data_IF_619267505186
#
_entry.id   IF_619267505186
#
_cell.length_a   1.000
_cell.length_b   1.000
_cell.length_c   1.000
_cell.angle_alpha   90.00
_cell.angle_beta   90.00
_cell.angle_gamma   90.00
#
_symmetry.space_group_name_H-M   'P 1'
#
loop_
_entity.id
_entity.type
_entity.pdbx_description
1 polymer ?
#
# COMPACT_ATOMS: atom_id res chain seq x y z
N UNK A 1 23.07 21.77 -9.37
CA UNK A 1 21.35 22.18 -8.47
C UNK A 1 20.71 23.43 -9.85
N UNK A 2 21.49 24.48 -10.58
CA UNK A 2 20.36 25.08 -11.09
C UNK A 2 20.18 24.43 -12.63
N UNK A 3 21.43 23.76 -12.63
CA UNK A 3 21.22 22.84 -14.77
C UNK A 3 20.20 21.63 -14.64
N UNK A 4 19.79 21.22 -13.12
CA UNK A 4 18.89 20.26 -13.05
C UNK A 4 17.47 20.50 -12.60
N UNK A 5 16.96 22.19 -12.17
CA UNK A 5 16.27 22.74 -12.32
C UNK A 5 16.04 23.87 -12.85
N UNK A 6 16.29 23.97 -14.42
CA UNK A 6 15.79 25.50 -14.99
C UNK A 6 15.28 26.42 -15.05
N UNK A 7 13.81 25.78 -14.12
CA UNK A 7 12.83 26.84 -14.24
C UNK A 7 12.37 27.67 -12.76
N UNK A 8 13.77 27.16 -11.89
CA UNK A 8 13.03 26.86 -10.30
C UNK A 8 14.19 28.40 -9.93
N UNK A 9 13.51 29.18 -9.39
CA UNK A 9 14.31 30.52 -8.73
C UNK A 9 14.90 29.85 -7.35
N UNK A 10 16.49 29.37 -7.70
CA UNK A 10 16.96 28.57 -6.42
C UNK A 10 17.36 29.81 -5.52
N UNK A 11 17.08 29.82 -4.02
CA UNK A 11 17.53 30.60 -3.19
C UNK A 11 19.48 30.44 -3.12
N UNK A 12 20.14 31.72 -2.70
CA UNK A 12 21.70 31.81 -2.63
C UNK A 12 21.91 31.41 -0.77
N UNK A 13 21.44 30.42 -0.36
CA UNK A 13 21.29 30.19 0.79
C UNK A 13 22.67 28.91 0.84
N UNK A 14 22.90 28.68 1.93
CA UNK A 14 23.68 27.27 2.33
C UNK A 14 23.20 26.23 2.99
N UNK A 15 22.94 25.19 2.16
CA UNK A 15 22.18 23.84 2.56
C UNK A 15 22.59 23.04 3.82
N UNK A 16 21.44 23.29 4.54
CA UNK A 16 21.78 21.97 6.18
C UNK A 16 21.63 20.94 6.02
N UNK A 17 22.95 20.51 5.75
CA UNK A 17 22.42 18.59 5.72
C UNK A 17 22.32 17.93 7.35
N UNK A 18 21.27 17.04 7.33
CA UNK A 18 21.15 16.79 8.60
C UNK A 18 21.33 15.08 7.92
N UNK A 19 21.69 14.48 9.31
CA UNK A 19 21.71 13.09 9.40
C UNK A 19 21.18 12.62 10.24
N UNK A 20 20.92 10.85 10.56
CA UNK A 20 20.80 10.28 11.84
C UNK A 20 22.02 10.29 12.86
N UNK A 21 21.74 10.21 14.22
CA UNK A 21 22.72 10.45 15.26
C UNK A 21 22.37 8.40 15.50
N UNK A 22 21.28 7.87 15.59
CA UNK A 22 21.01 6.79 16.19
C UNK A 22 21.37 5.35 14.68
N UNK A 23 21.31 4.18 15.50
CA UNK A 23 21.60 3.18 14.21
C UNK A 23 20.63 3.14 13.16
N UNK A 24 20.39 3.49 11.87
CA UNK A 24 19.11 3.24 11.46
C UNK A 24 18.93 2.64 10.19
N UNK A 25 18.14 1.69 9.76
CA UNK A 25 18.14 1.00 8.15
C UNK A 25 17.78 1.80 7.00
N UNK A 26 16.94 3.26 7.86
CA UNK A 26 17.03 4.40 6.55
C UNK A 26 18.26 4.95 6.18
N UNK A 27 19.28 5.20 7.35
CA UNK A 27 20.46 5.05 6.52
C UNK A 27 20.97 4.80 6.14
N UNK A 28 20.84 3.04 6.56
CA UNK A 28 21.32 1.95 5.20
C UNK A 28 20.73 1.97 3.94
N UNK A 29 19.61 1.85 3.69
CA UNK A 29 18.92 2.34 2.58
C UNK A 29 19.75 3.64 1.48
N UNK A 30 19.54 5.05 2.44
CA UNK A 30 20.21 6.14 1.81
C UNK A 30 21.42 5.65 0.98
N UNK A 31 22.55 5.60 2.38
CA UNK A 31 23.94 5.33 2.32
C UNK A 31 24.43 4.29 0.93
N UNK A 32 23.83 3.39 0.74
CA UNK A 32 23.48 2.73 -0.24
C UNK A 32 23.03 2.88 -2.07
N UNK A 33 21.79 3.80 -2.14
CA UNK A 33 21.84 4.71 -2.87
C UNK A 33 22.50 5.74 -3.19
N UNK A 34 23.50 6.24 -2.40
CA UNK A 34 24.22 6.83 -3.04
C UNK A 34 25.64 6.21 -3.30
N UNK A 35 25.86 5.08 -2.88
CA UNK A 35 27.19 4.30 -3.26
C UNK A 35 26.82 3.49 -4.46
N UNK A 36 25.32 3.49 -5.06
CA UNK A 36 25.19 3.65 -6.59
C UNK A 36 25.60 4.48 -7.27
N UNK A 37 25.09 5.61 -6.93
CA UNK A 37 24.81 6.77 -7.70
C UNK A 37 26.50 7.60 -7.61
N UNK A 38 27.28 7.17 -6.91
CA UNK A 38 28.55 8.20 -6.58
C UNK A 38 29.34 6.99 -6.62
N UNK A 39 30.70 6.53 -7.57
CA UNK A 39 31.74 6.09 -7.38
C UNK A 39 32.15 6.67 -6.09
N UNK A 40 32.99 7.59 -5.50
CA UNK A 40 33.21 8.43 -4.49
C UNK A 40 32.80 8.49 -3.51
N UNK A 41 31.41 8.62 -3.34
CA UNK A 41 30.90 8.35 -2.45
C UNK A 41 31.25 6.41 -2.25
N UNK A 42 30.76 5.79 -2.64
CA UNK A 42 31.06 4.50 -2.83
C UNK A 42 32.52 4.10 -1.98
N UNK A 43 33.56 4.70 -2.86
CA UNK A 43 34.64 4.54 -1.98
C UNK A 43 35.04 5.10 -0.83
N UNK A 44 34.64 6.30 -0.69
CA UNK A 44 34.76 6.67 0.21
C UNK A 44 34.34 6.33 1.86
N UNK A 45 33.18 6.18 1.90
CA UNK A 45 32.07 6.26 2.76
C UNK A 45 31.11 4.45 2.74
N UNK A 46 30.78 3.88 1.43
CA UNK A 46 30.27 2.57 1.16
C UNK A 46 29.02 2.94 2.09
N UNK A 47 28.38 1.51 2.14
CA UNK A 47 27.01 1.26 2.56
C UNK A 47 27.13 1.03 4.27
N UNK A 48 26.79 2.22 5.43
CA UNK A 48 26.44 2.05 6.73
C UNK A 48 25.16 2.33 6.67
N UNK A 49 24.94 2.01 8.33
CA UNK A 49 23.87 1.99 8.97
C UNK A 49 23.77 2.96 10.16
N UNK A 50 25.24 3.11 10.88
CA UNK A 50 25.51 3.44 11.46
C UNK A 50 25.69 4.81 12.09
N UNK A 51 24.92 5.41 13.23
CA UNK A 51 25.23 7.14 13.48
C UNK A 51 26.61 7.58 14.34
N UNK A 52 26.16 8.23 15.39
CA UNK A 52 27.32 8.24 15.92
C UNK A 52 27.46 7.73 17.13
N UNK A 53 28.95 7.44 17.24
CA UNK A 53 29.80 6.79 18.46
C UNK A 53 28.76 7.28 19.84
N UNK A 54 28.25 6.86 20.85
CA UNK A 54 26.88 6.90 22.01
C UNK A 54 27.92 7.39 22.83
N UNK A 55 29.06 7.01 22.78
CA UNK A 55 30.32 7.05 24.12
C UNK A 55 31.49 8.51 23.67
N UNK A 56 31.57 8.47 22.36
CA UNK A 56 32.18 9.72 22.21
C UNK A 56 31.39 11.01 21.26
N UNK A 57 30.35 10.93 21.12
CA UNK A 57 29.24 11.43 20.38
C UNK A 57 29.75 12.22 19.20
N UNK A 58 30.41 11.56 18.75
CA UNK A 58 31.63 11.58 17.36
C UNK A 58 30.47 11.22 16.38
N UNK A 59 30.09 11.10 15.01
CA UNK A 59 30.14 10.37 14.11
C UNK A 59 31.06 8.97 13.96
N UNK A 60 30.41 8.05 13.61
CA UNK A 60 31.04 7.14 12.88
C UNK A 60 31.43 7.34 11.76
N UNK A 61 31.00 7.20 10.98
CA UNK A 61 30.87 7.21 9.28
C UNK A 61 30.97 8.54 9.01
N UNK A 62 29.83 9.75 9.53
CA UNK A 62 29.41 10.64 8.48
C UNK A 62 30.74 11.33 8.91
N UNK A 63 30.74 11.97 7.43
CA UNK A 63 31.74 13.31 7.71
C UNK A 63 31.36 14.67 8.21
N UNK A 64 31.93 15.01 9.12
CA UNK A 64 31.60 16.67 10.20
C UNK A 64 32.01 17.40 9.20
N UNK A 65 32.58 17.43 7.86
CA UNK A 65 32.78 18.42 7.16
C UNK A 65 31.56 18.84 6.46
N UNK A 66 30.63 17.51 6.14
CA UNK A 66 29.48 18.13 5.15
C UNK A 66 27.98 17.97 6.16
N UNK A 67 28.14 17.04 6.97
CA UNK A 67 27.06 17.17 8.20
C UNK A 67 26.80 18.18 8.86
N UNK A 68 25.78 19.10 9.15
CA UNK A 68 25.43 20.16 10.05
C UNK A 68 24.99 20.02 11.11
N UNK A 69 23.94 18.63 11.51
CA UNK A 69 22.90 18.79 12.63
C UNK A 69 22.63 17.18 11.95
N UNK A 70 22.52 16.71 13.32
CA UNK A 70 22.14 14.88 13.53
C UNK A 70 21.19 15.06 14.13
N UNK A 71 20.35 13.81 13.82
CA UNK A 71 18.98 14.29 14.22
C UNK A 71 18.75 12.89 14.55
N UNK A 72 18.14 12.61 15.75
CA UNK A 72 17.75 11.38 16.31
C UNK A 72 16.30 10.65 15.98
N UNK A 73 16.29 9.39 15.41
CA UNK A 73 15.01 8.71 15.02
C UNK A 73 14.23 9.69 13.79
N UNK A 74 13.63 9.27 13.56
CA UNK A 74 12.76 9.60 12.65
C UNK A 74 11.85 11.42 12.91
N UNK A 75 11.77 10.70 13.95
CA UNK A 75 11.02 12.58 14.57
C UNK A 75 11.80 13.21 15.07
N UNK A 76 13.06 12.92 15.75
CA UNK A 76 14.06 14.17 15.28
C UNK A 76 14.40 14.40 13.69
N UNK A 77 14.47 14.13 13.34
CA UNK A 77 14.53 14.41 11.51
C UNK A 77 13.48 15.24 10.94
N UNK A 78 12.34 14.84 11.77
CA UNK A 78 11.07 15.02 11.11
C UNK A 78 11.02 16.57 11.91
N UNK A 79 11.58 16.84 13.22
CA UNK A 79 11.38 18.05 13.78
C UNK A 79 12.36 19.47 12.92
N UNK A 80 14.03 18.65 12.69
CA UNK A 80 14.59 19.54 12.53
C UNK A 80 14.60 19.90 11.02
N UNK A 81 13.93 19.00 9.85
CA UNK A 81 13.63 19.24 8.73
C UNK A 81 13.01 21.00 8.32
N UNK A 82 11.54 20.30 9.90
CA UNK A 82 10.51 21.55 9.92
C UNK A 82 10.93 22.97 10.03
N UNK A 83 12.18 22.71 10.97
CA UNK A 83 12.06 23.70 11.89
C UNK A 83 13.26 24.73 10.99
N UNK A 84 14.01 23.76 10.72
CA UNK A 84 15.37 24.59 9.92
C UNK A 84 15.63 25.16 8.54
N UNK A 85 15.18 26.37 8.49
CA UNK A 85 15.21 26.84 6.87
C UNK A 85 16.23 26.30 6.13
N UNK A 86 16.09 25.56 4.51
CA UNK A 86 17.03 25.58 3.97
C UNK A 86 17.99 24.31 4.37
N UNK A 87 17.50 23.45 4.90
CA UNK A 87 17.68 21.59 5.02
C UNK A 87 17.58 21.23 4.19
N UNK A 88 18.02 19.95 4.44
CA UNK A 88 17.83 18.50 3.77
C UNK A 88 18.52 17.33 4.32
N UNK A 89 17.13 16.81 4.54
CA UNK A 89 17.49 15.25 5.43
C UNK A 89 16.70 14.49 4.98
N UNK A 90 16.83 12.77 4.92
CA UNK A 90 16.16 11.91 4.36
C UNK A 90 15.10 11.42 5.43
N UNK A 91 14.19 11.01 4.44
CA UNK A 91 12.87 9.94 5.66
C UNK A 91 12.00 8.95 4.63
N UNK A 92 11.42 8.10 5.53
CA UNK A 92 10.01 7.76 4.81
C UNK A 92 9.26 8.57 4.15
N UNK A 93 8.83 8.26 2.88
CA UNK A 93 8.22 8.88 1.91
C UNK A 93 6.76 9.52 2.65
N UNK A 94 5.79 8.27 3.43
CA UNK A 94 4.71 8.11 3.99
C UNK A 94 5.12 9.44 5.22
N UNK A 95 6.00 9.05 5.86
CA UNK A 95 6.30 10.74 7.00
C UNK A 95 6.46 11.94 6.10
N UNK A 96 6.77 11.92 5.17
CA UNK A 96 7.31 13.13 4.73
C UNK A 96 5.30 13.81 3.77
N UNK A 97 4.74 12.67 3.37
CA UNK A 97 3.49 12.94 2.99
C UNK A 97 2.56 12.90 4.00
N UNK A 98 2.52 12.66 5.37
CA UNK A 98 1.54 12.86 6.50
C UNK A 98 1.95 14.68 7.10
N UNK A 99 3.46 14.53 6.79
CA UNK A 99 3.48 16.03 7.61
C UNK A 99 3.65 17.21 6.66
N UNK A 100 3.36 16.44 5.20
CA UNK A 100 3.33 17.86 3.89
C UNK A 100 4.88 18.38 3.96
N UNK A 101 5.68 17.53 4.18
CA UNK A 101 6.55 18.45 3.17
C UNK A 101 7.07 17.95 2.10
N UNK A 102 7.80 18.71 1.36
CA UNK A 102 8.19 18.70 -0.02
C UNK A 102 9.25 18.14 0.18
N UNK A 103 9.44 17.22 -1.01
CA UNK A 103 10.51 16.27 -0.89
C UNK A 103 11.29 15.90 -2.77
N UNK A 104 12.24 15.72 -2.97
CA UNK A 104 13.48 15.98 -4.23
C UNK A 104 12.00 15.12 -4.87
N UNK A 105 12.67 14.69 -6.76
CA UNK A 105 12.33 14.06 -7.63
C UNK A 105 13.91 13.78 -7.63
N UNK A 106 13.72 12.24 -7.96
CA UNK A 106 15.65 11.87 -7.98
C UNK A 106 15.05 10.87 -9.19
N UNK A 107 16.61 11.32 -9.87
CA UNK A 107 16.65 11.26 -11.56
C UNK A 107 16.92 9.91 -11.23
N UNK A 108 16.30 8.71 -12.20
CA UNK A 108 16.81 7.54 -12.35
C UNK A 108 18.18 6.91 -13.03
N UNK A 109 18.34 5.76 -13.37
CA UNK A 109 19.53 5.56 -14.69
C UNK A 109 19.32 5.32 -15.86
N UNK A 110 17.62 5.88 -16.06
CA UNK A 110 17.43 6.12 -17.52
C UNK A 110 17.31 7.78 -17.85
N UNK A 111 17.84 8.71 -16.91
CA UNK A 111 17.68 9.94 -17.13
C UNK A 111 16.57 10.93 -16.67
N UNK A 112 15.68 9.98 -15.87
CA UNK A 112 13.98 10.58 -15.54
C UNK A 112 14.34 10.85 -14.17
N UNK A 113 13.55 12.19 -13.87
CA UNK A 113 13.70 12.61 -12.48
C UNK A 113 12.13 11.69 -12.10
N UNK A 114 12.18 10.79 -11.28
CA UNK A 114 11.05 10.31 -10.72
C UNK A 114 10.49 10.68 -9.15
N UNK A 115 9.21 10.28 -9.17
CA UNK A 115 8.58 10.55 -7.64
C UNK A 115 8.63 8.80 -7.08
N UNK A 116 8.31 9.14 -5.65
CA UNK A 116 8.38 8.23 -5.49
C UNK A 116 6.84 7.86 -5.10
N UNK A 117 6.17 6.78 -6.25
CA UNK A 117 4.87 6.55 -6.53
C UNK A 117 4.66 4.83 -6.39
N UNK A 118 3.41 4.33 -6.09
CA UNK A 118 2.85 2.74 -6.43
C UNK A 118 4.18 2.48 -7.20
N UNK A 119 3.49 2.81 -8.44
CA UNK A 119 4.42 2.39 -10.05
C UNK A 119 5.72 2.51 -10.33
N UNK A 120 6.09 3.92 -9.72
CA UNK A 120 7.55 4.08 -10.29
C UNK A 120 8.76 3.06 -8.96
N UNK A 121 7.95 2.66 -7.37
CA UNK A 121 8.35 1.78 -6.42
C UNK A 121 8.16 0.32 -6.87
N UNK A 122 7.24 0.16 -7.43
CA UNK A 122 7.37 -1.34 -7.84
C UNK A 122 8.02 -1.58 -9.17
N UNK A 123 8.31 -0.31 -9.89
CA UNK A 123 9.05 -0.49 -11.02
C UNK A 123 10.64 -0.70 -10.88
N UNK A 124 10.95 -0.04 -9.61
CA UNK A 124 12.01 -0.50 -8.59
C UNK A 124 12.39 -2.25 -8.38
N UNK A 125 11.15 -2.40 -7.51
CA UNK A 125 10.91 -4.01 -7.08
C UNK A 125 11.42 -4.49 -8.39
N UNK A 126 10.46 -4.65 -9.49
CA UNK A 126 10.39 -5.52 -10.76
C UNK A 126 12.17 -5.38 -11.26
N UNK A 127 12.46 -4.37 -11.08
CA UNK A 127 13.98 -4.32 -11.58
C UNK A 127 14.89 -5.66 -10.53
N UNK A 128 14.57 -5.96 -9.95
CA UNK A 128 15.08 -7.51 -9.34
C UNK A 128 14.23 -8.21 -8.75
N UNK A 129 13.10 -8.30 -10.05
CA UNK A 129 12.25 -9.72 -9.50
C UNK A 129 12.65 -10.94 -9.89
N UNK A 130 13.58 -10.76 -10.86
CA UNK A 130 14.40 -12.54 -11.39
C UNK A 130 15.27 -12.44 -10.40
N UNK A 131 16.06 -12.16 -9.26
CA UNK A 131 16.91 -12.18 -8.49
C UNK A 131 16.79 -13.42 -7.47
N UNK A 132 17.87 -14.38 -7.17
CA UNK A 132 16.99 -15.36 -6.23
C UNK A 132 17.11 -14.91 -4.78
N UNK A 133 17.67 -13.39 -4.51
CA UNK A 133 17.97 -12.94 -3.27
C UNK A 133 16.69 -12.36 -2.91
N UNK A 134 15.45 -12.67 -2.20
CA UNK A 134 14.34 -11.73 -2.13
C UNK A 134 14.68 -10.82 -1.27
N UNK A 135 15.70 -10.51 -0.83
CA UNK A 135 16.26 -9.09 0.44
C UNK A 135 17.14 -8.40 -0.17
N UNK A 136 17.04 -8.55 -1.77
CA UNK A 136 17.89 -7.73 -2.11
C UNK A 136 17.65 -6.14 -2.23
N UNK A 137 18.35 -5.16 -1.64
CA UNK A 137 18.35 -4.02 -1.46
C UNK A 137 17.39 -3.36 -2.89
N UNK A 138 16.57 -1.92 -3.15
CA UNK A 138 16.12 -1.68 -4.48
C UNK A 138 16.61 -0.64 -5.01
N UNK A 139 18.03 -0.50 -4.51
CA UNK A 139 18.51 0.80 -5.28
C UNK A 139 19.48 1.15 -6.86
N UNK A 140 18.39 1.84 -7.17
CA UNK A 140 18.87 2.25 -8.80
C UNK A 140 18.33 1.65 -9.97
N UNK A 141 17.02 1.06 -9.43
CA UNK A 141 16.64 -0.08 -10.47
C UNK A 141 16.76 0.06 -11.61
N UNK A 142 16.99 -1.00 -12.85
CA UNK A 142 18.12 -0.70 -13.91
C UNK A 142 16.16 -0.45 -15.22
N UNK A 143 14.86 -0.61 -14.44
CA UNK A 143 13.64 -0.66 -14.76
C UNK A 143 13.07 0.99 -15.26
N UNK A 144 12.90 1.36 -16.46
CA UNK A 144 12.53 2.86 -16.95
C UNK A 144 11.52 3.25 -15.83
N UNK A 145 11.37 4.50 -15.24
CA UNK A 145 10.23 5.05 -14.65
C UNK A 145 10.87 4.70 -12.89
N UNK A 146 11.69 3.74 -13.13
CA UNK A 146 11.91 3.05 -11.32
C UNK A 146 12.22 4.29 -10.14
N UNK A 147 12.11 4.68 -9.22
CA UNK A 147 12.65 4.94 -8.19
C UNK A 147 13.43 4.82 -7.45
N UNK A 148 14.87 5.32 -7.56
CA UNK A 148 15.86 4.99 -7.64
C UNK A 148 16.48 5.22 -5.71
N UNK A 149 15.69 5.61 -4.83
CA UNK A 149 15.70 5.52 -3.59
C UNK A 149 14.18 3.85 -2.79
N UNK A 150 14.55 3.01 -3.30
CA UNK A 150 13.84 2.15 -2.73
C UNK A 150 14.16 0.93 -1.95
N UNK A 151 12.69 0.69 -0.83
CA UNK A 151 13.59 -1.13 -0.20
C UNK A 151 12.43 -1.04 0.30
N UNK A 152 12.36 -2.73 0.50
CA UNK A 152 12.00 -3.20 1.49
C UNK A 152 11.85 -3.30 2.68
N UNK A 153 10.86 -3.53 3.53
CA UNK A 153 10.42 -3.71 5.09
C UNK A 153 10.56 -5.12 5.31
N UNK A 154 11.01 -5.74 6.09
CA UNK A 154 10.60 -6.77 6.46
C UNK A 154 10.46 -7.44 7.64
N UNK A 155 9.52 -8.80 7.75
CA UNK A 155 8.95 -9.28 8.74
C UNK A 155 10.17 -10.45 8.87
N UNK A 156 10.56 -10.96 9.96
CA UNK A 156 11.43 -12.12 10.44
C UNK A 156 10.67 -12.85 11.03
N UNK A 157 10.87 -14.06 10.48
CA UNK A 157 9.92 -15.66 11.02
C UNK A 157 10.83 -16.75 11.21
N UNK A 158 10.61 -17.43 12.10
CA UNK A 158 11.41 -18.75 12.31
C UNK A 158 10.44 -19.84 10.87
N UNK A 159 11.47 -20.28 9.72
CA UNK A 159 11.13 -21.04 8.82
C UNK A 159 10.39 -22.59 9.32
N UNK A 160 10.98 -23.66 10.06
CA UNK A 160 11.17 -24.50 10.77
C UNK A 160 10.99 -24.67 12.65
N UNK A 161 11.29 -23.55 12.97
CA UNK A 161 11.40 -24.02 14.53
C UNK A 161 10.37 -23.49 15.55
N UNK A 162 8.91 -22.89 14.46
CA UNK A 162 8.20 -22.64 15.65
C UNK A 162 6.80 -23.84 16.06
N UNK A 163 6.53 -23.57 17.82
CA UNK A 163 5.85 -24.77 18.45
C UNK A 163 5.00 -24.30 18.27
N UNK A 164 4.26 -22.87 18.68
CA UNK A 164 2.76 -22.87 18.43
C UNK A 164 2.05 -23.03 16.94
N UNK A 165 1.70 -24.12 16.56
CA UNK A 165 1.32 -23.92 14.92
C UNK A 165 0.13 -23.19 14.57
N UNK A 166 -0.97 -23.03 15.42
CA UNK A 166 -2.50 -22.27 15.29
C UNK A 166 -1.55 -20.59 15.13
N UNK A 167 -0.95 -20.00 15.97
CA UNK A 167 -0.20 -18.52 16.09
C UNK A 167 0.70 -19.07 14.50
N UNK A 168 1.44 -20.01 14.60
CA UNK A 168 2.44 -19.93 13.50
C UNK A 168 1.06 -19.82 11.94
N UNK A 169 0.36 -20.31 11.65
CA UNK A 169 -0.39 -20.37 10.69
C UNK A 169 -1.25 -19.35 10.77
N UNK A 170 -1.79 -18.67 11.86
CA UNK A 170 -2.29 -17.09 11.69
C UNK A 170 -0.96 -15.96 11.25
N UNK A 171 -0.04 -15.92 11.82
CA UNK A 171 0.95 -15.90 11.06
C UNK A 171 1.23 -15.49 9.50
N UNK A 172 1.58 -16.75 8.89
CA UNK A 172 1.56 -16.69 7.86
C UNK A 172 0.40 -16.41 6.61
N UNK A 173 -0.76 -16.48 7.39
CA UNK A 173 -1.88 -15.54 6.77
C UNK A 173 -2.46 -14.36 7.08
N UNK A 174 -1.56 -13.12 8.13
CA UNK A 174 -1.45 -12.25 8.29
C UNK A 174 -0.61 -11.57 7.20
N UNK A 175 0.90 -12.14 7.06
CA UNK A 175 1.87 -11.71 5.99
C UNK A 175 1.19 -12.47 5.14
N UNK A 176 -0.15 -12.70 4.56
CA UNK A 176 -0.52 -13.09 3.04
C UNK A 176 -0.98 -11.46 2.47
N UNK A 177 -0.08 -10.56 2.30
CA UNK A 177 -0.22 -9.52 1.86
C UNK A 177 -0.46 -9.27 0.19
N UNK A 178 -1.35 -10.04 0.17
CA UNK A 178 -1.98 -10.28 -1.53
C UNK A 178 -3.24 -9.50 -1.64
N UNK A 179 -3.68 -9.94 -0.83
CA UNK A 179 -5.51 -9.32 -0.81
C UNK A 179 -5.42 -7.85 -0.92
N UNK A 180 -6.50 -7.83 -1.45
CA UNK A 180 -7.26 -6.51 -2.16
C UNK A 180 -7.17 -5.79 -0.70
N UNK A 181 -7.91 -6.29 0.06
CA UNK A 181 -8.01 -5.61 1.08
C UNK A 181 -6.61 -4.76 1.93
N UNK A 182 -5.49 -6.10 2.16
CA UNK A 182 -4.35 -5.83 2.42
C UNK A 182 -3.79 -4.66 1.61
N UNK A 183 -3.24 -4.52 0.49
CA UNK A 183 -3.01 -3.66 -0.73
C UNK A 183 -3.33 -2.54 -0.33
N UNK A 184 -4.94 -2.07 -0.43
CA UNK A 184 -5.49 -0.93 -0.07
C UNK A 184 -5.02 -0.37 1.34
N UNK A 185 -5.27 -0.98 2.69
CA UNK A 185 -4.73 -1.10 4.17
C UNK A 185 -3.32 -0.51 4.06
N UNK A 186 -2.57 -0.58 3.00
CA UNK A 186 -0.89 -0.66 2.70
C UNK A 186 -0.74 0.80 2.04
N UNK A 187 -1.59 1.02 1.20
CA UNK A 187 -1.75 2.04 0.39
C UNK A 187 -1.81 3.54 1.14
N UNK A 188 -3.17 2.98 1.80
CA UNK A 188 -4.02 3.83 3.09
C UNK A 188 -2.87 4.41 4.43
N UNK A 189 -1.72 3.65 4.04
CA UNK A 189 -0.68 3.99 5.67
C UNK A 189 0.65 4.79 4.35
N UNK A 190 0.22 5.40 3.06
CA UNK A 190 1.35 5.72 2.65
C UNK A 190 2.37 5.11 2.17
N UNK A 191 2.33 3.32 2.10
CA UNK A 191 3.07 2.54 1.84
C UNK A 191 2.85 1.95 0.52
N UNK A 192 3.82 1.30 -0.10
CA UNK A 192 3.87 0.51 -1.87
C UNK A 192 3.50 -0.96 -1.33
N UNK A 193 2.44 -1.51 -1.73
CA UNK A 193 2.40 -2.95 -1.88
C UNK A 193 3.50 -3.95 -2.67
N UNK A 194 3.94 -5.02 -2.37
CA UNK A 194 4.80 -5.51 -3.26
C UNK A 194 4.15 -5.50 -4.76
N UNK A 195 4.64 -5.56 -5.78
CA UNK A 195 4.46 -5.91 -6.78
C UNK A 195 4.28 -7.58 -7.12
N UNK A 196 3.04 -7.84 -8.20
CA UNK A 196 2.86 -8.71 -8.37
C UNK A 196 3.31 -10.31 -8.68
N UNK A 197 4.75 -9.79 -9.11
CA UNK A 197 5.97 -10.58 -9.22
C UNK A 197 6.77 -11.05 -8.19
N UNK A 198 7.05 -9.86 -7.58
CA UNK A 198 7.72 -10.25 -6.43
C UNK A 198 7.17 -11.07 -5.14
N UNK A 199 5.06 -10.67 -5.11
CA UNK A 199 4.48 -11.10 -3.86
C UNK A 199 3.99 -12.59 -4.38
N UNK A 200 3.89 -13.18 -5.59
CA UNK A 200 4.21 -14.35 -6.16
C UNK A 200 5.19 -15.15 -5.67
N UNK A 201 6.48 -14.75 -5.45
CA UNK A 201 7.89 -15.18 -5.42
C UNK A 201 7.99 -15.10 -3.82
N UNK A 202 7.59 -14.32 -3.00
CA UNK A 202 7.81 -14.36 -1.31
C UNK A 202 6.72 -15.57 -1.16
N UNK A 203 5.48 -15.68 -2.00
CA UNK A 203 4.37 -16.90 -1.68
C UNK A 203 5.41 -18.28 -2.13
N UNK A 204 5.66 -18.34 -2.54
CA UNK A 204 5.93 -19.39 -3.45
C UNK A 204 7.20 -20.14 -2.50
N UNK A 205 8.22 -19.27 -2.69
CA UNK A 205 9.79 -19.12 -1.82
C UNK A 205 9.77 -19.31 -0.52
N UNK A 206 9.16 -18.33 0.02
CA UNK A 206 8.72 -18.42 1.77
C UNK A 206 7.72 -18.83 2.21
N UNK A 207 6.41 -18.49 1.73
CA UNK A 207 5.49 -18.79 3.25
C UNK A 207 5.02 -19.94 2.73
N UNK A 208 4.90 -20.69 1.93
CA UNK A 208 4.93 -22.10 1.82
C UNK A 208 5.71 -22.89 1.83
N UNK A 209 6.99 -22.14 2.23
CA UNK A 209 7.92 -23.34 2.82
C UNK A 209 7.85 -23.82 4.44
N UNK A 210 7.43 -22.44 5.14
CA UNK A 210 7.52 -22.40 6.36
C UNK A 210 6.29 -23.78 7.07
N UNK A 211 6.59 -24.23 7.72
CA UNK A 211 6.55 -25.60 8.54
C UNK A 211 6.90 -25.25 10.09
N UNK A 212 6.11 -25.65 10.47
CA UNK A 212 5.56 -25.80 12.53
C UNK A 212 5.45 -27.29 12.85
N UNK A 213 6.72 -27.69 13.85
CA UNK A 213 6.46 -29.45 14.22
C UNK A 213 6.26 -30.05 12.86
N UNK A 214 7.17 -29.69 11.73
CA UNK A 214 7.23 -30.77 10.49
C UNK A 214 5.75 -30.25 9.35
N UNK A 215 4.54 -30.16 10.12
CA UNK A 215 3.87 -29.31 9.08
C UNK A 215 3.84 -28.10 8.45
N UNK A 216 3.12 -28.13 7.48
CA UNK A 216 2.54 -26.98 6.56
C UNK A 216 1.74 -25.89 6.70
N UNK A 217 2.21 -24.67 6.93
CA UNK A 217 1.32 -23.92 7.91
C UNK A 217 0.44 -23.25 7.00
N UNK A 218 1.10 -23.00 5.38
CA UNK A 218 0.37 -23.09 4.57
C UNK A 218 -0.95 -23.52 3.91
N UNK A 219 -1.02 -25.43 3.90
CA UNK A 219 -1.65 -25.72 3.70
C UNK A 219 -2.96 -25.64 4.83
N UNK A 220 -2.41 -25.83 6.38
CA UNK A 220 -3.68 -25.45 7.62
C UNK A 220 -3.84 -24.40 7.09
N UNK A 221 -3.49 -23.65 6.93
CA UNK A 221 -4.35 -21.87 6.67
C UNK A 221 -4.70 -22.39 5.49
N UNK A 222 -5.03 -22.63 4.75
CA UNK A 222 -5.51 -22.15 3.12
C UNK A 222 -6.84 -23.57 3.84
N UNK A 223 -6.68 -24.56 3.88
CA UNK A 223 -8.19 -25.21 4.78
C UNK A 223 -8.92 -24.69 5.71
N UNK A 224 -8.38 -23.92 6.54
CA UNK A 224 -8.98 -23.08 7.45
C UNK A 224 -10.18 -21.97 6.62
N UNK A 225 -8.67 -21.38 6.03
CA UNK A 225 -9.52 -20.31 4.79
C UNK A 225 -10.56 -20.54 4.31
N UNK A 226 -10.53 -21.83 3.68
CA UNK A 226 -12.04 -22.80 2.93
C UNK A 226 -12.56 -23.07 3.93
N UNK A 227 -12.78 -23.80 5.03
CA UNK A 227 -13.68 -24.34 5.63
C UNK A 227 -14.80 -22.69 6.35
N UNK A 228 -13.61 -21.43 6.46
CA UNK A 228 -14.15 -20.22 6.61
C UNK A 228 -15.03 -19.64 5.98
N UNK A 229 -14.61 -19.67 4.83
CA UNK A 229 -15.54 -19.21 3.46
C UNK A 229 -16.44 -19.94 3.03
N UNK A 230 -16.81 -21.38 3.00
CA UNK A 230 -17.80 -22.22 3.36
C UNK A 230 -18.81 -22.19 4.48
N UNK A 231 -18.38 -21.55 5.59
CA UNK A 231 -19.57 -21.46 6.58
C UNK A 231 -20.53 -19.97 6.24
N UNK A 232 -18.80 -18.96 5.92
CA UNK A 232 -19.67 -17.61 5.47
C UNK A 232 -20.45 -17.73 4.18
N UNK A 233 -20.35 -18.87 3.62
CA UNK A 233 -21.26 -18.64 2.33
C UNK A 233 -22.96 -18.97 2.72
N UNK A 234 -22.58 -20.17 3.72
CA UNK A 234 -24.14 -20.71 3.82
C UNK A 234 -24.79 -19.43 4.66
N UNK A 235 -24.59 -18.50 5.03
CA UNK A 235 -25.89 -17.80 5.52
C UNK A 235 -25.87 -16.42 4.90
N UNK A 236 -24.41 -16.19 4.30
CA UNK A 236 -24.44 -14.75 3.43
C UNK A 236 -25.51 -14.61 2.57
N UNK A 237 -25.40 -16.14 1.55
CA UNK A 237 -26.42 -16.41 0.56
C UNK A 237 -27.79 -16.51 1.03
N UNK A 238 -28.34 -16.93 2.01
CA UNK A 238 -29.90 -16.48 2.52
C UNK A 238 -30.19 -15.22 2.81
N UNK A 239 -29.10 -14.82 3.53
CA UNK A 239 -29.17 -13.15 3.86
C UNK A 239 -29.05 -12.23 2.81
N UNK A 240 -28.40 -12.53 1.83
CA UNK A 240 -28.18 -11.30 1.05
C UNK A 240 -29.56 -11.31 -0.13
N UNK A 241 -30.44 -12.62 -0.65
CA UNK A 241 -31.65 -12.84 -0.86
C UNK A 241 -32.48 -12.21 -0.29
N UNK A 242 -32.92 -12.74 0.88
CA UNK A 242 -33.81 -12.42 1.79
C UNK A 242 -34.13 -10.71 2.09
N UNK A 243 -33.27 -10.29 2.72
CA UNK A 243 -32.49 -8.34 2.23
C UNK A 243 -33.81 -7.96 1.70
N UNK A 244 -33.28 -8.14 -0.13
CA UNK A 244 -33.94 -7.47 -0.76
C UNK A 244 -35.50 -7.61 -0.78
N UNK A 245 -35.65 -8.72 -1.12
CA UNK A 245 -37.05 -9.44 -0.73
C UNK A 245 -38.00 -8.63 0.43
N UNK A 246 -37.24 -8.39 1.58
CA UNK A 246 -37.76 -7.50 2.41
C UNK A 246 -38.44 -6.44 2.23
N UNK A 247 -37.29 -5.64 1.96
CA UNK A 247 -37.06 -4.12 1.59
C UNK A 247 -38.70 -3.97 0.41
N UNK A 248 -38.59 -4.85 -0.43
CA UNK A 248 -39.28 -4.75 -1.65
C UNK A 248 -40.90 -5.00 -1.22
N UNK A 249 -41.46 -6.25 -0.11
CA UNK A 249 -42.10 -6.09 0.99
C UNK A 249 -42.21 -5.07 1.51
N UNK A 250 -41.60 -4.37 2.25
CA UNK A 250 -41.59 -3.06 2.85
C UNK A 250 -42.04 -1.78 2.22
N UNK A 251 -41.72 -1.72 0.90
CA UNK A 251 -41.98 -0.52 -0.43
C UNK A 251 -43.26 -0.84 -0.65
N UNK A 252 -43.50 -1.93 -1.44
CA UNK A 252 -45.03 -1.82 -1.25
C UNK A 252 -45.97 -1.58 -0.73
N UNK A 253 -45.68 -2.62 0.38
CA UNK A 253 -46.80 -1.81 1.66
C UNK A 253 -46.80 -0.47 2.16
N UNK A 254 -46.10 -0.03 2.27
CA UNK A 254 -45.84 1.62 2.35
C UNK A 254 -46.50 2.42 1.35
N UNK A 255 -46.23 1.95 -0.25
CA UNK A 255 -46.60 2.40 -1.29
C UNK A 255 -48.35 2.48 -1.28
N UNK A 256 -49.04 1.23 -1.04
CA UNK A 256 -50.62 0.74 -0.77
C UNK A 256 -50.75 1.67 0.44
N UNK A 257 -50.15 1.83 1.79
CA UNK A 257 -50.72 2.72 2.62
C UNK A 257 -50.82 3.88 2.28
N UNK A 258 -49.85 4.51 1.53
CA UNK A 258 -49.96 6.02 1.06
C UNK A 258 -51.21 5.98 -0.17
N UNK A 259 -51.03 5.05 -0.77
CA UNK A 259 -52.41 5.22 -2.02
C UNK A 259 -53.56 4.69 -1.45
N UNK A 260 -53.65 4.40 -0.34
CA UNK A 260 -54.80 4.09 0.60
C UNK A 260 -55.48 5.36 1.22
N UNK A 261 -54.08 6.02 2.06
CA UNK A 261 -54.32 7.58 2.65
C UNK A 261 -54.86 8.24 1.45
N UNK A 262 -54.40 8.17 0.18
CA UNK A 262 -54.75 9.25 -0.97
C UNK A 262 -56.31 8.99 -1.27
N UNK A 263 -56.80 7.91 -1.64
CA UNK A 263 -57.80 7.34 -2.05
C UNK A 263 -58.87 7.44 -1.13
N UNK A 264 -58.82 7.78 -0.04
CA UNK A 264 -59.47 8.37 1.55
C UNK A 264 -59.93 9.64 1.16
N UNK A 265 -58.50 10.54 1.26
CA UNK A 265 -58.33 11.94 1.33
C UNK A 265 -59.03 12.78 0.11
N UNK A 266 -59.09 11.63 -1.76
CA UNK A 266 -59.41 12.57 -2.75
C UNK A 266 -61.26 11.89 -2.87
N UNK A 267 -61.49 10.84 -2.10
CA UNK A 267 -62.97 10.83 -1.97
C UNK A 267 -63.56 11.81 -0.68
N UNK A 268 -63.05 12.31 0.10
CA UNK A 268 -63.65 13.05 1.38
C UNK A 268 -63.55 14.57 1.07
N UNK A 269 -62.45 14.64 0.02
CA UNK A 269 -62.02 16.29 -0.39
C UNK A 269 -62.10 16.74 -1.74
N UNK A 270 -62.62 15.77 -2.25
CA UNK A 270 -62.94 16.14 -3.81
C UNK A 270 -61.54 16.71 -4.58
N UNK A 271 -60.63 16.38 -4.44
CA UNK A 271 -58.89 16.68 -5.24
C UNK A 271 -58.63 16.11 -6.01
N UNK A 272 -58.84 16.67 -7.33
CA UNK A 272 -58.15 15.65 -8.53
C UNK A 272 -56.47 15.82 -8.57
N UNK A 273 -56.06 14.88 -9.22
CA UNK A 273 -54.52 14.89 -9.42
C UNK A 273 -53.65 16.13 -10.75
N UNK A 274 -52.47 16.61 -10.89
CA UNK A 274 -52.42 17.41 -11.37
C UNK A 274 -52.08 16.02 -13.01
N UNK A 275 -52.17 15.96 -13.67
CA UNK A 275 -52.05 15.26 -14.84
C UNK A 275 -50.30 14.53 -15.42
N UNK A 276 -49.53 15.18 -14.72
CA UNK A 276 -48.30 15.22 -14.95
C UNK A 276 -47.66 13.61 -14.38
N UNK A 277 -48.33 13.05 -13.82
CA UNK A 277 -47.69 11.96 -13.36
C UNK A 277 -48.51 10.74 -13.63
N UNK A 278 -49.23 10.85 -13.81
CA UNK A 278 -50.10 9.20 -14.67
C UNK A 278 -49.63 8.88 -15.60
N UNK A 279 -47.90 9.21 -16.28
CA UNK A 279 -47.71 8.70 -17.66
C UNK A 279 -46.21 7.70 -17.01
N UNK A 280 -45.73 8.30 -15.68
CA UNK A 280 -44.47 7.27 -14.65
C UNK A 280 -44.87 6.34 -14.19
N UNK A 281 -45.95 5.78 -14.24
CA UNK A 281 -47.04 4.55 -13.29
C UNK A 281 -46.95 3.54 -14.59
N UNK A 282 -46.50 3.96 -15.69
CA UNK A 282 -46.94 2.52 -16.78
C UNK A 282 -45.45 1.73 -16.73
N UNK A 283 -45.19 1.04 -15.73
CA UNK A 283 -44.15 0.18 -16.32
C UNK A 283 -44.11 -1.37 -17.47
N UNK A 284 -43.36 -1.17 -18.01
CA UNK A 284 -43.71 -2.36 -19.62
C UNK A 284 -43.04 -3.48 -18.21
N UNK A 285 -43.96 -4.11 -18.06
CA UNK A 285 -43.78 -5.93 -18.23
C UNK A 285 -44.71 -5.70 -19.28
N UNK A 286 -43.98 -6.64 -20.29
CA UNK A 286 -44.13 -6.99 -21.46
C UNK A 286 -43.91 -8.44 -21.52
N UNK A 287 -44.60 -9.70 -20.77
CA UNK A 287 -44.33 -10.94 -20.54
C UNK A 287 -44.82 -11.83 -22.54
N UNK A 288 -43.88 -11.36 -23.01
CA UNK A 288 -42.90 -12.76 -24.68
C UNK A 288 -41.95 -11.92 -24.97
N UNK A 289 -40.87 -13.33 -24.56
CA UNK A 289 -40.19 -14.39 -25.74
C UNK A 289 -39.27 -14.96 -24.99
N UNK A 290 -40.21 -16.40 -25.26
CA UNK A 290 -39.20 -17.40 -25.33
C UNK A 290 -37.78 -17.16 -25.59
N UNK A 291 -36.45 -17.76 -24.91
CA UNK A 291 -35.32 -17.86 -25.54
C UNK A 291 -34.95 -19.09 -24.80
N UNK A 292 -34.61 -20.27 -25.32
CA UNK A 292 -34.20 -21.46 -25.08
C UNK A 292 -32.21 -21.29 -24.44
N UNK A 293 -32.17 -22.35 -23.68
CA UNK A 293 -30.37 -22.96 -23.04
C UNK A 293 -29.99 -23.17 -24.14
N UNK A 294 -28.53 -22.37 -23.95
CA UNK A 294 -27.74 -23.29 -25.25
C UNK A 294 -27.35 -24.30 -24.55
N UNK A 295 -27.01 -24.93 -25.88
CA UNK A 295 -26.97 -26.70 -25.95
C UNK A 295 -25.44 -26.69 -26.04
N UNK A 296 -24.63 -27.61 -25.64
CA UNK A 296 -23.73 -27.84 -25.64
C UNK A 296 -23.39 -28.86 -26.61
N UNK A 297 -22.26 -28.55 -27.51
CA UNK A 297 -21.30 -28.98 -28.61
C UNK A 297 -20.34 -28.58 -29.73
N UNK A 298 -19.26 -28.27 -29.29
CA UNK A 298 -18.33 -28.60 -30.24
C UNK A 298 -16.94 -28.13 -29.82
#
# INVERSE_FOLDING_TARGET
MQAINPNCKLPSHEILVIARSDDSGTTSMFTEALSSFSYEWNVTFGVFSAGVNRTTDSPQVWDSSIIHMLADGNFGMLGLVKSVRYSIGYMSTSTARDHSLSFAYIQNQHGEFTQPTKESVQAAMDSWATDSNLTRRLADGHLPGAYPIASYSYLIMYRTKMTQCDSAKELVRAVVLTTPSAQRDCEAKEMVPLSDKVAQRVQQEVLQTVRCQGRSTWNEMQADMEAENAAKKTWILPVAISLPIFAAIVLTLLGYIAWQRYKLVSLCCGVQFPQTITNALKFPFNLSNGHSLPDITD
#
